data_IF_982629679155
#
_entry.id   IF_982629679155
#
_cell.length_a   1.000
_cell.length_b   1.000
_cell.length_c   1.000
_cell.angle_alpha   90.00
_cell.angle_beta   90.00
_cell.angle_gamma   90.00
#
_symmetry.space_group_name_H-M   'P 1'
#
loop_
_entity.id
_entity.type
_entity.pdbx_description
1 polymer ?
#
# COMPACT_ATOMS: atom_id res chain seq x y z
N UNK A 1 11.99 29.79 -24.99
CA UNK A 1 11.63 31.45 -24.70
C UNK A 1 10.07 31.33 -24.60
N UNK A 2 9.06 32.28 -23.48
CA UNK A 2 8.33 32.37 -23.24
C UNK A 2 7.58 32.67 -24.55
N UNK A 3 6.31 31.77 -25.31
CA UNK A 3 5.50 31.81 -26.06
C UNK A 3 4.30 33.22 -26.06
N UNK A 4 4.34 33.98 -27.19
CA UNK A 4 3.67 35.11 -26.56
C UNK A 4 2.37 34.67 -26.54
N UNK A 5 2.04 34.91 -25.24
CA UNK A 5 0.62 35.00 -24.88
C UNK A 5 -0.50 35.89 -25.38
N UNK A 6 -1.59 35.55 -25.58
CA UNK A 6 -2.99 36.27 -25.94
C UNK A 6 -4.18 36.26 -24.55
N UNK A 7 -4.74 37.25 -24.24
CA UNK A 7 -5.31 37.28 -22.68
C UNK A 7 -6.79 36.93 -23.66
N UNK A 8 -7.54 36.03 -22.75
CA UNK A 8 -8.99 35.32 -23.07
C UNK A 8 -9.84 35.43 -21.61
N UNK A 9 -11.26 36.31 -22.48
CA UNK A 9 -11.84 36.24 -21.03
C UNK A 9 -13.48 35.21 -21.43
N UNK A 10 -13.46 34.41 -20.41
CA UNK A 10 -14.09 33.05 -20.12
C UNK A 10 -15.52 33.55 -18.97
N UNK A 11 -16.44 33.37 -19.02
CA UNK A 11 -17.57 33.62 -18.15
C UNK A 11 -17.73 32.17 -17.43
N UNK A 12 -17.56 32.44 -16.30
CA UNK A 12 -17.85 31.35 -15.28
C UNK A 12 -19.14 32.09 -14.55
N UNK A 13 -20.01 30.84 -14.00
CA UNK A 13 -20.92 31.31 -12.71
C UNK A 13 -19.99 31.48 -11.41
N UNK A 14 -20.30 32.09 -10.47
CA UNK A 14 -19.89 32.71 -9.21
C UNK A 14 -19.33 32.11 -8.34
N UNK A 15 -20.14 30.55 -8.00
CA UNK A 15 -19.78 29.48 -7.34
C UNK A 15 -18.50 28.73 -8.18
N UNK A 16 -18.39 28.54 -9.44
CA UNK A 16 -17.25 28.27 -9.76
C UNK A 16 -15.93 29.53 -9.92
N UNK A 17 -16.22 30.11 -10.24
CA UNK A 17 -14.97 31.32 -10.01
C UNK A 17 -14.56 31.59 -8.47
N UNK A 18 -15.70 31.13 -7.31
CA UNK A 18 -15.41 31.29 -5.89
C UNK A 18 -14.12 29.75 -5.98
N UNK A 19 -14.80 29.10 -6.26
CA UNK A 19 -14.17 27.53 -5.94
C UNK A 19 -12.41 27.70 -6.75
N UNK A 20 -12.47 28.26 -8.37
CA UNK A 20 -10.83 28.53 -8.87
C UNK A 20 -10.53 29.19 -8.05
N UNK A 21 -10.95 30.37 -7.31
CA UNK A 21 -10.22 31.34 -6.11
C UNK A 21 -9.59 30.62 -5.03
N UNK A 22 -10.51 29.83 -4.43
CA UNK A 22 -10.20 28.99 -3.15
C UNK A 22 -8.91 27.96 -3.28
N UNK A 23 -9.20 27.63 -4.66
CA UNK A 23 -7.97 26.73 -4.89
C UNK A 23 -6.39 26.76 -5.43
N UNK A 24 -6.54 28.11 -5.82
CA UNK A 24 -5.73 29.37 -6.03
C UNK A 24 -4.71 29.39 -4.95
N UNK A 25 -5.91 29.91 -3.85
CA UNK A 25 -4.88 30.08 -2.85
C UNK A 25 -4.12 29.55 -1.97
N UNK A 26 -5.04 28.08 -1.79
CA UNK A 26 -3.95 26.87 -1.07
C UNK A 26 -3.28 26.59 -1.98
N UNK A 27 -2.93 26.33 -2.81
CA UNK A 27 -1.60 26.31 -4.32
C UNK A 27 -0.48 27.49 -3.67
N UNK A 28 -0.88 28.45 -3.32
CA UNK A 28 -0.40 29.98 -3.15
C UNK A 28 -0.11 30.18 -4.78
N UNK A 29 -1.06 30.67 -5.45
CA UNK A 29 -0.78 30.66 -6.74
C UNK A 29 -1.95 31.96 -7.32
N UNK A 30 -1.93 32.10 -8.42
CA UNK A 30 -2.95 33.04 -9.56
C UNK A 30 -4.57 32.40 -10.03
N UNK A 31 -5.46 32.84 -9.32
CA UNK A 31 -6.67 32.23 -10.27
C UNK A 31 -6.35 31.95 -12.25
N UNK A 32 -5.84 33.00 -12.43
CA UNK A 32 -5.86 32.53 -14.05
C UNK A 32 -4.09 31.49 -14.13
N UNK A 33 -2.91 31.52 -13.38
CA UNK A 33 -2.35 30.33 -13.19
C UNK A 33 -2.96 29.04 -13.21
N UNK A 34 -3.63 29.22 -12.32
CA UNK A 34 -4.63 27.53 -12.23
C UNK A 34 -5.45 27.26 -13.02
N UNK A 35 -5.92 28.23 -13.93
CA UNK A 35 -7.20 27.93 -14.54
C UNK A 35 -6.38 27.34 -16.03
N UNK A 36 -4.39 28.11 -16.33
CA UNK A 36 -4.29 28.22 -17.92
C UNK A 36 -3.62 26.83 -17.24
N UNK A 37 -3.32 26.10 -16.06
CA UNK A 37 -2.85 24.63 -16.10
C UNK A 37 -3.95 23.69 -16.09
N UNK A 38 -5.34 23.82 -15.89
CA UNK A 38 -6.20 22.93 -15.67
C UNK A 38 -6.93 22.89 -17.42
N UNK A 39 -6.93 23.75 -18.19
CA UNK A 39 -7.14 24.20 -19.49
C UNK A 39 -5.98 23.14 -20.21
N UNK A 40 -4.62 23.33 -19.91
CA UNK A 40 -3.69 22.46 -20.60
C UNK A 40 -3.80 20.59 -20.09
N UNK A 41 -4.25 20.62 -18.77
CA UNK A 41 -4.63 18.83 -18.14
C UNK A 41 -5.44 18.86 -18.73
N UNK A 42 -6.69 19.36 -19.34
CA UNK A 42 -7.75 18.75 -19.73
C UNK A 42 -7.18 18.63 -21.29
N UNK A 43 -6.81 19.85 -22.11
CA UNK A 43 -6.35 19.64 -23.61
C UNK A 43 -5.22 18.62 -23.72
N UNK A 44 -4.40 18.22 -22.95
CA UNK A 44 -3.16 17.47 -22.94
C UNK A 44 -3.56 15.72 -22.43
N UNK A 45 -5.15 15.57 -22.96
CA UNK A 45 -6.04 14.33 -22.69
C UNK A 45 -6.29 13.80 -21.40
N UNK A 46 -5.25 14.82 -19.94
CA UNK A 46 -5.85 13.76 -18.80
C UNK A 46 -7.41 14.24 -18.82
N UNK A 47 -8.09 12.89 -19.01
CA UNK A 47 -9.33 12.74 -18.61
C UNK A 47 -9.40 12.58 -17.34
N UNK A 48 -10.14 12.87 -16.13
CA UNK A 48 -10.08 12.72 -14.99
C UNK A 48 -11.18 11.06 -14.53
N UNK A 49 -11.49 10.62 -15.28
CA UNK A 49 -12.43 9.87 -15.44
C UNK A 49 -11.37 8.74 -15.77
N UNK A 50 -10.71 8.40 -16.52
CA UNK A 50 -9.87 7.65 -17.59
C UNK A 50 -8.73 7.53 -16.01
N UNK A 51 -8.24 8.88 -15.61
CA UNK A 51 -7.34 8.33 -14.37
C UNK A 51 -8.11 7.80 -13.14
N UNK A 52 -9.07 8.42 -12.71
CA UNK A 52 -10.05 7.52 -11.71
C UNK A 52 -9.82 6.29 -12.16
N UNK A 53 -10.22 5.72 -13.05
CA UNK A 53 -10.53 4.29 -13.67
C UNK A 53 -9.01 3.16 -13.42
N UNK A 54 -7.83 4.29 -14.11
CA UNK A 54 -6.64 3.53 -13.69
C UNK A 54 -6.08 3.52 -12.17
N UNK A 55 -6.50 4.87 -11.34
CA UNK A 55 -6.19 4.67 -9.85
C UNK A 55 -6.96 3.16 -9.16
N UNK A 56 -7.70 3.10 -9.75
CA UNK A 56 -8.91 1.94 -9.49
C UNK A 56 -7.93 0.70 -9.51
N UNK A 57 -8.25 0.51 -11.00
CA UNK A 57 -7.27 -0.83 -11.15
C UNK A 57 -6.21 -1.21 -10.26
N UNK A 58 -5.43 0.00 -10.44
CA UNK A 58 -3.89 -0.15 -9.26
C UNK A 58 -4.48 -0.43 -7.89
N UNK A 59 -5.37 0.12 -7.57
CA UNK A 59 -5.85 0.24 -5.88
C UNK A 59 -5.97 -1.85 -5.99
N UNK A 60 -6.93 -2.20 -7.24
CA UNK A 60 -7.41 -3.71 -6.96
C UNK A 60 -6.14 -4.68 -7.16
N UNK A 61 -5.00 -4.11 -7.86
CA UNK A 61 -4.06 -4.98 -8.29
C UNK A 61 -2.91 -5.30 -6.76
N UNK A 62 -2.98 -3.83 -6.59
CA UNK A 62 -2.00 -3.63 -4.82
C UNK A 62 -2.97 -4.96 -3.75
N UNK A 63 -4.44 -4.10 -3.87
CA UNK A 63 -5.11 -5.66 -2.76
C UNK A 63 -4.67 -7.44 -3.32
N UNK A 64 -4.59 -7.46 -4.55
CA UNK A 64 -4.27 -8.78 -4.74
C UNK A 64 -2.75 -9.18 -4.20
N UNK A 65 -2.10 -8.19 -4.85
CA UNK A 65 -0.52 -8.23 -4.25
C UNK A 65 -0.09 -8.16 -2.77
N UNK A 66 -0.88 -7.45 -2.16
CA UNK A 66 -1.27 -7.98 -0.25
C UNK A 66 -1.35 -9.15 0.02
N UNK A 67 -2.37 -9.51 -0.49
CA UNK A 67 -2.65 -11.20 -0.03
C UNK A 67 -1.87 -11.95 -0.20
N UNK A 68 -1.55 -12.32 -1.47
CA UNK A 68 -0.44 -13.00 -2.24
C UNK A 68 0.34 -13.00 -1.32
N UNK A 69 1.56 -11.65 -0.51
CA UNK A 69 2.41 -11.42 0.77
C UNK A 69 1.87 -12.12 1.50
N UNK A 70 1.06 -12.19 2.13
CA UNK A 70 0.29 -12.55 3.51
C UNK A 70 0.06 -14.30 3.29
N UNK A 71 -0.67 -15.04 2.13
CA UNK A 71 -0.12 -15.90 1.50
C UNK A 71 1.34 -16.72 1.78
N UNK A 72 2.31 -16.00 1.12
CA UNK A 72 4.11 -16.43 1.42
C UNK A 72 4.51 -16.32 2.83
N UNK A 73 3.72 -15.14 3.50
CA UNK A 73 4.33 -15.09 4.74
C UNK A 73 4.09 -16.26 5.47
N UNK A 74 2.64 -16.52 5.78
CA UNK A 74 2.24 -17.95 6.48
C UNK A 74 2.78 -19.47 5.63
N UNK A 75 3.03 -19.57 4.95
CA UNK A 75 3.96 -20.64 4.32
C UNK A 75 4.64 -20.56 4.52
N UNK A 76 5.97 -19.07 4.76
CA UNK A 76 7.10 -19.20 5.53
C UNK A 76 7.42 -19.77 6.75
N UNK A 77 6.53 -18.84 7.37
CA UNK A 77 6.19 -19.51 9.49
C UNK A 77 6.25 -20.87 9.51
N UNK A 78 5.10 -21.58 8.74
CA UNK A 78 4.65 -23.17 8.68
C UNK A 78 6.10 -23.69 8.28
N UNK A 79 6.84 -23.69 7.41
CA UNK A 79 7.76 -23.94 6.81
C UNK A 79 9.02 -23.96 8.12
N UNK A 80 9.05 -23.03 9.04
CA UNK A 80 9.94 -22.60 10.07
C UNK A 80 9.43 -23.01 11.39
N UNK A 81 8.00 -23.76 11.43
CA UNK A 81 7.61 -24.22 12.57
C UNK A 81 7.87 -25.63 12.30
N UNK A 82 7.81 -26.20 11.36
CA UNK A 82 8.05 -27.62 10.64
C UNK A 82 9.61 -28.12 10.85
N UNK A 83 10.48 -26.96 10.53
CA UNK A 83 11.91 -27.54 10.36
C UNK A 83 12.47 -27.47 12.11
N UNK A 84 11.82 -26.90 12.81
CA UNK A 84 12.08 -26.26 14.72
C UNK A 84 11.69 -27.86 15.20
N UNK A 85 10.62 -27.92 14.66
CA UNK A 85 9.82 -29.73 15.40
C UNK A 85 10.85 -30.72 14.76
N UNK A 86 10.99 -31.10 13.49
CA UNK A 86 12.09 -31.62 13.09
C UNK A 86 13.11 -31.74 13.70
N UNK A 87 13.96 -30.38 13.93
CA UNK A 87 15.08 -30.33 14.74
C UNK A 87 15.05 -30.43 16.29
N UNK A 88 13.51 -30.51 16.62
CA UNK A 88 13.57 -30.93 18.37
C UNK A 88 13.10 -32.94 18.38
N UNK A 89 12.91 -33.01 17.11
CA UNK A 89 12.31 -34.60 17.19
C UNK A 89 13.83 -35.13 16.93
N UNK A 90 15.06 -34.96 16.35
CA UNK A 90 16.38 -34.89 15.80
C UNK A 90 17.19 -35.24 17.49
N UNK A 91 16.98 -33.85 17.85
CA UNK A 91 17.89 -33.73 19.30
C UNK A 91 16.87 -35.18 20.37
N UNK A 92 15.65 -35.04 20.52
CA UNK A 92 15.30 -36.27 21.43
C UNK A 92 15.36 -37.65 21.10
N UNK A 93 15.72 -38.14 19.74
CA UNK A 93 16.16 -39.38 19.03
C UNK A 93 17.80 -39.82 19.53
N UNK A 94 18.35 -38.37 19.15
CA UNK A 94 19.59 -38.07 19.81
C UNK A 94 20.07 -38.33 21.39
N UNK A 95 19.44 -38.06 22.07
CA UNK A 95 19.42 -38.04 23.72
C UNK A 95 19.05 -39.38 23.79
N UNK A 96 17.80 -40.05 23.16
CA UNK A 96 17.49 -41.27 23.21
C UNK A 96 18.45 -42.60 22.77
N UNK A 97 19.03 -42.46 22.28
CA UNK A 97 20.21 -43.05 21.39
C UNK A 97 21.76 -42.70 22.63
N UNK A 98 21.80 -41.81 22.66
CA UNK A 98 22.62 -41.24 23.90
C UNK A 98 22.15 -41.95 25.54
N UNK A 99 21.15 -42.22 25.59
CA UNK A 99 20.28 -43.12 26.96
C UNK A 99 20.29 -41.94 28.02
N UNK A 100 20.13 -41.26 27.54
CA UNK A 100 19.51 -39.80 28.52
C UNK A 100 17.90 -40.07 27.64
N UNK A 101 16.83 -40.52 28.71
CA UNK A 101 15.28 -40.92 28.79
C UNK A 101 15.50 -39.76 29.74
N UNK A 102 14.34 -38.82 29.37
CA UNK A 102 14.19 -37.57 30.21
C UNK A 102 13.59 -38.14 31.19
N UNK A 103 14.00 -38.26 32.91
CA UNK A 103 13.71 -38.67 33.83
C UNK A 103 12.28 -37.46 34.00
N UNK A 104 10.95 -37.99 33.47
CA UNK A 104 10.03 -37.53 34.14
C UNK A 104 10.28 -37.85 35.43
N UNK A 105 10.74 -36.75 36.79
CA UNK A 105 10.31 -36.71 37.93
C UNK A 105 8.93 -36.59 37.99
N UNK A 106 8.49 -37.62 38.21
CA UNK A 106 7.44 -37.71 39.07
C UNK A 106 7.09 -37.34 40.87
N UNK A 107 6.99 -36.51 40.65
CA UNK A 107 7.04 -35.78 42.16
C UNK A 107 6.07 -36.02 42.64
N UNK A 108 6.14 -37.47 43.55
CA UNK A 108 5.60 -37.91 44.44
C UNK A 108 5.04 -36.97 45.55
N UNK A 109 4.68 -35.92 45.61
CA UNK A 109 4.29 -35.40 46.76
C UNK A 109 3.08 -36.74 47.78
N UNK A 110 4.54 -36.99 48.50
CA UNK A 110 3.03 -37.84 49.43
C UNK A 110 3.47 -37.12 50.99
N UNK A 111 2.43 -36.66 51.40
CA UNK A 111 2.03 -36.39 53.22
C UNK A 111 2.32 -34.99 53.64
#
# INVERSE_FOLDING_TARGET
>A
MADATRPLSVRLPEADHAALSNMASRLSGTPSALARELIRSGLAGNDPGAQAERLLRIERRLAAISQDVAVIIQSTDRQAQSAGHIETMFHQLLRALAGDTVKEETHHVRR
#
